data_IF_181204450989
#
_entry.id   IF_181204450989
#
_cell.length_a   1.000
_cell.length_b   1.000
_cell.length_c   1.000
_cell.angle_alpha   90.00
_cell.angle_beta   90.00
_cell.angle_gamma   90.00
#
_symmetry.space_group_name_H-M   'P 1'
#
loop_
_entity.id
_entity.type
_entity.pdbx_description
1 polymer ?
#
# COMPACT_ATOMS: atom_id res chain seq x y z
N UNK A 1 28.17 -26.13 -24.26
CA UNK A 1 28.12 -26.00 -25.32
C UNK A 1 27.34 -27.09 -26.20
N UNK A 2 27.37 -28.32 -25.43
CA UNK A 2 26.76 -29.65 -26.00
C UNK A 2 25.02 -30.18 -25.34
N UNK A 3 24.40 -29.31 -24.47
CA UNK A 3 23.84 -29.45 -23.42
C UNK A 3 22.79 -28.24 -24.59
N UNK A 4 23.63 -26.79 -24.80
CA UNK A 4 22.81 -26.44 -25.82
C UNK A 4 21.83 -26.50 -27.26
N UNK A 5 23.02 -27.08 -27.40
CA UNK A 5 22.83 -28.06 -29.38
C UNK A 5 21.09 -28.97 -29.09
N UNK A 6 21.60 -29.43 -27.74
CA UNK A 6 19.80 -30.37 -27.68
C UNK A 6 18.79 -29.63 -27.46
N UNK A 7 19.27 -28.80 -26.43
CA UNK A 7 17.93 -28.11 -26.67
C UNK A 7 17.32 -27.68 -27.94
N UNK A 8 18.54 -26.79 -28.30
CA UNK A 8 17.87 -25.92 -29.77
C UNK A 8 17.36 -27.18 -31.24
N UNK A 9 17.94 -28.27 -30.78
CA UNK A 9 17.09 -29.58 -31.34
C UNK A 9 15.65 -29.70 -30.96
N UNK A 10 15.24 -29.68 -29.81
CA UNK A 10 14.07 -30.45 -29.26
C UNK A 10 13.47 -28.84 -29.84
N UNK A 11 13.36 -27.30 -29.31
CA UNK A 11 12.98 -26.48 -29.89
C UNK A 11 12.47 -26.71 -31.62
N UNK A 12 13.05 -27.09 -31.86
CA UNK A 12 13.05 -27.21 -33.70
C UNK A 12 11.80 -28.25 -33.73
N UNK A 13 11.70 -29.40 -32.70
CA UNK A 13 10.66 -30.74 -32.99
C UNK A 13 9.58 -30.22 -32.05
N UNK A 14 9.55 -29.33 -30.76
CA UNK A 14 8.53 -29.10 -29.66
C UNK A 14 8.53 -27.71 -29.68
N UNK A 15 7.71 -26.77 -30.86
CA UNK A 15 7.84 -25.44 -30.36
C UNK A 15 6.78 -25.26 -29.71
N UNK A 16 6.56 -25.49 -28.58
CA UNK A 16 5.54 -24.80 -27.35
C UNK A 16 6.54 -24.01 -26.07
N UNK A 17 5.87 -23.09 -25.35
CA UNK A 17 5.81 -21.82 -24.85
C UNK A 17 6.84 -22.32 -23.94
N UNK A 18 6.53 -24.03 -23.61
CA UNK A 18 6.99 -24.84 -22.15
C UNK A 18 8.36 -24.90 -22.62
N UNK A 19 8.76 -25.48 -23.89
CA UNK A 19 10.07 -25.84 -24.30
C UNK A 19 11.09 -24.98 -24.23
N UNK A 20 10.56 -23.81 -24.76
CA UNK A 20 11.48 -22.45 -24.67
C UNK A 20 11.21 -22.01 -23.08
N UNK A 21 10.92 -22.09 -22.30
CA UNK A 21 10.72 -21.85 -20.97
C UNK A 21 11.46 -22.75 -20.35
N UNK A 22 11.88 -23.57 -20.66
CA UNK A 22 12.82 -24.78 -20.03
C UNK A 22 14.47 -24.36 -20.52
N UNK A 23 14.22 -23.74 -21.93
CA UNK A 23 15.52 -23.50 -22.65
C UNK A 23 15.72 -22.18 -22.09
N UNK A 24 15.07 -21.45 -22.05
CA UNK A 24 15.37 -19.62 -21.20
C UNK A 24 16.30 -20.24 -20.00
N UNK A 25 15.43 -20.63 -19.18
CA UNK A 25 15.89 -21.20 -17.81
C UNK A 25 17.45 -21.59 -17.84
N UNK A 26 17.39 -22.49 -18.17
CA UNK A 26 18.79 -23.19 -18.62
C UNK A 26 19.86 -21.94 -19.28
N UNK A 27 19.24 -21.14 -20.16
CA UNK A 27 20.43 -20.05 -20.67
C UNK A 27 20.79 -19.14 -19.58
N UNK A 28 19.56 -18.92 -18.82
CA UNK A 28 19.70 -17.77 -17.44
C UNK A 28 20.86 -18.41 -16.47
N UNK A 29 20.57 -19.52 -16.37
CA UNK A 29 21.55 -20.45 -15.07
C UNK A 29 23.08 -20.91 -15.71
N UNK A 30 23.08 -20.51 -17.03
CA UNK A 30 24.32 -20.60 -17.12
C UNK A 30 25.05 -19.41 -17.41
N UNK A 31 24.30 -17.74 -17.77
CA UNK A 31 24.97 -16.49 -17.35
C UNK A 31 25.56 -16.47 -15.63
N UNK A 32 26.39 -16.85 -15.12
CA UNK A 32 26.89 -16.25 -13.93
C UNK A 32 26.96 -15.01 -13.81
N UNK A 33 26.05 -14.73 -12.67
CA UNK A 33 26.15 -13.35 -12.12
C UNK A 33 26.97 -12.22 -11.55
N UNK A 34 28.39 -13.36 -11.45
CA UNK A 34 29.50 -12.46 -11.06
C UNK A 34 30.26 -11.55 -11.64
N UNK A 35 30.00 -11.56 -12.94
CA UNK A 35 30.72 -11.08 -14.07
C UNK A 35 30.03 -10.82 -15.23
N UNK A 36 29.07 -10.32 -15.48
CA UNK A 36 28.87 -9.71 -16.75
C UNK A 36 29.72 -8.89 -17.35
N UNK A 37 31.23 -8.64 -17.11
CA UNK A 37 31.50 -7.92 -18.35
C UNK A 37 32.70 -9.21 -19.09
N UNK A 38 32.55 -10.51 -18.97
CA UNK A 38 33.33 -11.25 -19.59
C UNK A 38 32.00 -11.97 -20.37
N UNK A 39 31.14 -11.93 -20.52
CA UNK A 39 29.97 -12.58 -21.11
C UNK A 39 29.00 -11.78 -22.37
N UNK A 40 29.30 -10.73 -22.48
CA UNK A 40 28.84 -9.61 -23.78
C UNK A 40 28.06 -10.57 -24.88
N UNK A 41 28.53 -11.37 -26.11
CA UNK A 41 28.10 -12.19 -26.73
C UNK A 41 27.13 -12.88 -26.70
N UNK A 42 27.44 -13.95 -25.47
CA UNK A 42 26.29 -14.52 -24.82
C UNK A 42 24.93 -13.62 -24.44
N UNK A 43 24.64 -12.73 -23.43
CA UNK A 43 24.14 -11.86 -23.00
C UNK A 43 23.24 -11.32 -24.39
N UNK A 44 23.97 -10.69 -25.23
CA UNK A 44 23.37 -10.31 -26.19
C UNK A 44 22.82 -11.43 -27.26
N UNK A 45 23.67 -12.64 -27.80
CA UNK A 45 22.76 -13.63 -28.30
C UNK A 45 21.75 -14.12 -27.44
N UNK A 46 21.34 -14.04 -26.31
CA UNK A 46 20.27 -14.24 -25.66
C UNK A 46 19.16 -13.18 -25.65
N UNK A 47 19.62 -12.16 -25.37
CA UNK A 47 18.56 -11.24 -25.66
C UNK A 47 17.75 -11.02 -27.03
N UNK A 48 18.62 -11.59 -28.37
CA UNK A 48 18.18 -11.07 -29.28
C UNK A 48 16.85 -12.27 -29.46
N UNK A 49 17.77 -13.42 -29.31
CA UNK A 49 16.67 -15.09 -28.78
C UNK A 49 15.27 -14.72 -28.22
N UNK A 50 15.37 -13.77 -27.19
CA UNK A 50 13.99 -13.45 -26.43
C UNK A 50 13.43 -12.63 -26.86
N UNK A 51 13.99 -11.99 -27.63
CA UNK A 51 13.27 -10.91 -28.46
C UNK A 51 12.66 -11.02 -29.30
N UNK A 52 13.00 -12.19 -30.24
CA UNK A 52 12.78 -12.85 -31.58
C UNK A 52 11.43 -13.98 -30.70
N UNK A 53 11.52 -14.62 -29.67
CA UNK A 53 10.27 -15.43 -29.40
C UNK A 53 9.00 -14.78 -29.05
N UNK A 54 9.68 -13.50 -28.02
CA UNK A 54 8.25 -12.44 -27.55
C UNK A 54 7.53 -12.28 -29.00
N UNK A 55 8.24 -11.40 -30.27
CA UNK A 55 7.23 -11.33 -31.00
C UNK A 55 6.49 -12.69 -31.31
N UNK A 56 7.15 -13.88 -31.34
CA UNK A 56 6.29 -15.20 -31.70
C UNK A 56 5.17 -15.51 -30.89
N UNK A 57 4.82 -14.68 -29.73
CA UNK A 57 4.37 -15.21 -28.25
C UNK A 57 4.46 -16.36 -27.79
N UNK A 58 5.82 -16.52 -27.37
CA UNK A 58 6.46 -18.06 -27.00
C UNK A 58 7.53 -17.45 -25.72
N UNK A 59 7.03 -16.53 -25.20
CA UNK A 59 7.56 -16.17 -23.56
C UNK A 59 6.52 -16.51 -22.71
N UNK A 60 6.85 -16.98 -21.83
CA UNK A 60 6.18 -17.06 -20.03
C UNK A 60 6.45 -15.72 -19.30
N UNK A 61 5.31 -15.53 -18.57
CA UNK A 61 5.51 -14.62 -17.21
C UNK A 61 6.78 -14.27 -16.71
N UNK A 62 7.06 -15.84 -16.05
CA UNK A 62 8.79 -16.16 -15.67
C UNK A 62 9.79 -15.83 -16.66
N UNK A 63 9.72 -16.13 -17.60
CA UNK A 63 10.86 -15.78 -18.29
C UNK A 63 10.90 -14.63 -19.00
N UNK A 64 9.84 -13.66 -18.70
CA UNK A 64 9.59 -12.16 -19.46
C UNK A 64 10.24 -11.47 -18.11
N UNK A 65 10.12 -11.76 -16.66
CA UNK A 65 10.28 -11.48 -15.17
C UNK A 65 12.09 -11.48 -15.85
N UNK A 66 12.56 -12.59 -15.77
CA UNK A 66 13.67 -12.74 -15.78
C UNK A 66 14.71 -11.70 -17.15
N UNK A 67 13.93 -11.66 -18.37
CA UNK A 67 14.40 -10.66 -18.87
C UNK A 67 14.46 -9.45 -18.84
N UNK A 68 13.51 -8.87 -18.19
CA UNK A 68 13.44 -7.43 -17.92
C UNK A 68 14.63 -7.15 -17.20
N UNK A 69 14.90 -7.82 -15.87
CA UNK A 69 15.82 -7.91 -14.65
C UNK A 69 17.35 -8.04 -15.58
N UNK A 70 17.62 -8.79 -16.05
CA UNK A 70 18.50 -8.79 -17.48
C UNK A 70 18.76 -7.67 -18.09
N UNK A 71 17.97 -7.40 -19.00
CA UNK A 71 17.90 -5.87 -19.37
C UNK A 71 18.17 -4.70 -18.82
N UNK A 72 17.72 -4.39 -17.86
CA UNK A 72 17.83 -3.21 -16.90
C UNK A 72 18.57 -3.56 -16.41
N UNK A 73 19.29 -4.68 -15.95
CA UNK A 73 21.25 -4.63 -15.62
C UNK A 73 22.06 -4.39 -16.21
N UNK A 74 21.96 -4.86 -17.45
CA UNK A 74 22.55 -4.30 -18.59
C UNK A 74 22.75 -2.95 -19.25
N UNK A 75 21.84 -2.43 -19.17
CA UNK A 75 21.29 -0.85 -20.39
C UNK A 75 20.81 0.36 -19.58
N UNK A 76 21.25 -0.02 -17.86
CA UNK A 76 20.42 0.97 -16.70
C UNK A 76 20.63 2.17 -17.35
N UNK A 77 21.34 2.50 -17.65
CA UNK A 77 23.11 3.55 -18.24
C UNK A 77 22.36 4.33 -19.77
N UNK A 78 21.96 3.35 -20.45
CA UNK A 78 21.54 3.94 -21.83
C UNK A 78 19.79 4.14 -22.01
N UNK A 79 19.71 5.27 -22.48
CA UNK A 79 18.76 6.33 -22.63
C UNK A 79 18.00 5.52 -23.89
N UNK A 80 18.04 4.84 -24.84
CA UNK A 80 17.23 4.20 -25.98
C UNK A 80 16.97 3.17 -25.52
N UNK A 81 17.30 1.98 -24.71
CA UNK A 81 17.51 0.94 -24.32
C UNK A 81 16.20 0.81 -23.23
N UNK A 82 16.29 2.00 -22.60
CA UNK A 82 15.52 2.62 -21.73
C UNK A 82 14.19 2.63 -22.24
N UNK A 83 13.92 3.45 -23.30
CA UNK A 83 13.32 3.74 -23.55
C UNK A 83 11.75 2.58 -24.42
N UNK A 84 12.98 1.36 -25.28
CA UNK A 84 12.91 0.22 -25.59
C UNK A 84 12.16 -0.61 -24.37
N UNK A 85 12.67 -0.70 -23.36
CA UNK A 85 12.53 -1.52 -22.68
C UNK A 85 10.65 -0.93 -21.88
N UNK A 86 10.73 0.29 -21.57
CA UNK A 86 9.10 1.02 -21.47
C UNK A 86 8.60 0.73 -22.46
N UNK A 87 8.73 0.93 -23.61
CA UNK A 87 7.56 -0.15 -24.59
C UNK A 87 7.54 -1.63 -24.30
N UNK A 88 8.11 -2.41 -24.42
CA UNK A 88 8.11 -4.03 -23.65
C UNK A 88 7.63 -4.09 -22.72
N UNK A 89 7.63 -3.34 -21.53
CA UNK A 89 6.33 -3.53 -20.26
C UNK A 89 5.93 -3.01 -20.30
N UNK A 90 5.14 -1.82 -21.37
CA UNK A 90 3.92 -1.89 -21.50
C UNK A 90 2.76 -2.96 -22.74
N UNK A 91 3.50 -3.17 -23.48
CA UNK A 91 3.30 -4.21 -24.31
C UNK A 91 3.04 -6.13 -23.56
N UNK A 92 3.75 -6.12 -22.23
CA UNK A 92 2.98 -7.35 -21.50
C UNK A 92 1.73 -6.83 -20.95
N UNK A 93 1.74 -5.65 -20.00
CA UNK A 93 0.55 -5.55 -19.82
C UNK A 93 -0.80 -5.48 -20.52
N UNK A 94 -0.29 -5.71 -21.82
CA UNK A 94 -1.83 -5.86 -22.78
C UNK A 94 -1.56 -7.26 -22.86
N UNK A 95 -0.47 -7.98 -23.23
CA UNK A 95 -0.25 -9.20 -23.47
C UNK A 95 -0.81 -10.23 -22.05
N UNK A 96 -0.97 -9.67 -21.06
CA UNK A 96 -1.09 -10.27 -19.34
C UNK A 96 -2.10 -9.50 -18.66
N UNK A 97 -3.37 -8.96 -19.11
CA UNK A 97 -4.17 -7.69 -18.75
C UNK A 97 -4.74 -8.09 -17.41
N UNK A 98 -4.89 -9.46 -17.00
CA UNK A 98 -5.29 -9.86 -15.87
C UNK A 98 -4.16 -10.32 -14.85
N UNK A 99 -3.49 -10.64 -14.81
CA UNK A 99 -2.03 -11.15 -14.40
C UNK A 99 -1.57 -9.77 -13.23
N UNK A 100 -2.16 -9.94 -12.31
CA UNK A 100 -1.38 -8.96 -10.92
C UNK A 100 -0.07 -9.08 -10.84
N UNK A 101 0.94 -10.28 -10.83
CA UNK A 101 1.87 -10.28 -10.58
C UNK A 101 2.67 -9.57 -11.52
N UNK A 102 2.41 -10.00 -12.66
CA UNK A 102 3.25 -9.21 -13.73
C UNK A 102 2.60 -7.55 -13.78
N UNK A 103 1.61 -6.95 -13.64
CA UNK A 103 1.05 -5.48 -13.74
C UNK A 103 1.90 -5.03 -12.65
N UNK A 104 1.72 -5.88 -11.26
CA UNK A 104 2.93 -5.07 -10.11
C UNK A 104 4.43 -5.20 -10.79
N UNK A 105 5.03 -6.07 -10.98
CA UNK A 105 6.22 -6.39 -11.87
C UNK A 105 6.47 -5.37 -12.81
N UNK A 106 5.42 -4.72 -13.85
CA UNK A 106 6.38 -3.85 -14.40
C UNK A 106 5.97 -2.66 -14.40
N UNK A 107 5.11 -2.09 -12.76
CA UNK A 107 4.84 -1.27 -12.24
C UNK A 107 6.25 -0.85 -12.03
N UNK A 108 6.92 -1.76 -10.72
CA UNK A 108 8.35 -1.35 -10.20
C UNK A 108 8.93 -0.76 -10.88
N UNK A 109 9.33 -1.53 -12.34
CA UNK A 109 10.60 -0.88 -13.27
C UNK A 109 9.76 0.56 -13.90
N UNK A 110 8.46 0.87 -14.66
CA UNK A 110 8.20 1.76 -14.56
C UNK A 110 8.26 3.05 -13.94
N UNK A 111 8.18 2.70 -12.95
CA UNK A 111 8.41 3.98 -11.74
C UNK A 111 9.87 4.31 -11.46
N UNK A 112 10.89 3.55 -12.05
CA UNK A 112 12.34 3.83 -11.82
C UNK A 112 13.06 4.15 -12.96
N UNK A 113 12.25 4.30 -14.29
CA UNK A 113 12.56 4.71 -15.93
C UNK A 113 12.45 6.16 -15.71
N UNK A 114 13.37 7.19 -16.11
CA UNK A 114 13.66 8.50 -16.65
C UNK A 114 12.73 9.11 -17.25
N UNK A 115 12.10 9.95 -17.30
CA UNK A 115 11.62 10.74 -18.43
C UNK A 115 10.11 9.91 -19.00
N UNK A 116 9.67 9.41 -18.52
CA UNK A 116 8.32 8.20 -18.96
C UNK A 116 7.10 8.61 -18.12
N UNK A 117 6.77 9.44 -17.25
CA UNK A 117 6.02 9.84 -16.37
C UNK A 117 4.32 9.90 -16.89
N UNK A 118 4.34 10.20 -18.13
CA UNK A 118 3.10 10.05 -18.80
C UNK A 118 2.89 8.48 -19.46
N UNK A 119 3.22 7.64 -19.31
CA UNK A 119 3.34 6.58 -19.91
C UNK A 119 2.99 5.62 -18.99
N UNK A 120 3.94 5.54 -17.57
CA UNK A 120 3.68 5.21 -16.71
C UNK A 120 3.00 5.79 -15.66
N UNK A 121 1.91 6.62 -15.96
CA UNK A 121 0.40 7.10 -15.24
C UNK A 121 -0.48 6.15 -16.28
N UNK A 122 -0.49 6.67 -17.23
CA UNK A 122 -1.24 5.92 -18.36
C UNK A 122 -1.14 4.77 -17.79
N UNK A 123 -0.42 3.55 -17.56
CA UNK A 123 0.05 2.58 -16.85
C UNK A 123 -0.96 2.04 -15.77
N UNK A 124 -0.72 3.46 -15.09
CA UNK A 124 -1.86 3.04 -13.66
C UNK A 124 -2.97 3.42 -13.83
N UNK A 125 -3.10 3.75 -14.51
CA UNK A 125 -4.96 4.58 -14.95
C UNK A 125 -5.87 3.19 -16.02
N UNK A 126 -4.92 2.92 -16.75
CA UNK A 126 -5.54 1.68 -17.40
C UNK A 126 -5.29 0.16 -15.92
N UNK A 127 -4.46 0.14 -15.22
CA UNK A 127 -4.81 -0.90 -14.52
C UNK A 127 -5.16 -0.32 -13.00
N UNK A 128 -5.48 0.53 -12.72
CA UNK A 128 -6.77 0.72 -11.88
C UNK A 128 -8.16 0.77 -12.04
N UNK A 129 -8.44 0.86 -13.30
CA UNK A 129 -9.72 0.41 -14.08
C UNK A 129 -10.03 -0.95 -13.72
N UNK A 130 -8.82 -1.71 -14.03
CA UNK A 130 -9.01 -3.38 -13.71
C UNK A 130 -9.39 -3.60 -13.03
N UNK A 131 -8.22 -3.35 -12.01
CA UNK A 131 -8.45 -3.44 -10.25
C UNK A 131 -9.88 -3.67 -9.70
N UNK A 132 -11.06 -2.58 -10.29
CA UNK A 132 -11.65 -2.81 -9.95
C UNK A 132 -12.79 -3.11 -10.11
N UNK A 133 -12.63 -4.02 -11.40
CA UNK A 133 -13.58 -5.42 -11.59
C UNK A 133 -13.06 -6.81 -11.42
N UNK A 134 -11.95 -7.47 -10.93
CA UNK A 134 -11.02 -8.32 -10.99
C UNK A 134 -10.84 -8.64 -9.58
N UNK A 135 -10.63 -7.92 -8.74
CA UNK A 135 -9.84 -8.46 -7.49
C UNK A 135 -10.86 -9.65 -6.68
N UNK A 136 -10.13 -10.60 -6.56
CA UNK A 136 -10.27 -12.18 -5.62
C UNK A 136 -9.33 -12.06 -4.93
N UNK A 137 -9.89 -12.46 -4.01
CA UNK A 137 -9.09 -12.99 -2.19
C UNK A 137 -7.91 -13.58 -2.70
N UNK A 138 -7.66 -14.09 -3.94
CA UNK A 138 -5.97 -14.65 -4.63
C UNK A 138 -5.36 -13.83 -4.68
N UNK A 139 -5.65 -12.80 -5.27
CA UNK A 139 -4.54 -11.45 -6.22
C UNK A 139 -4.71 -10.51 -4.88
N UNK A 140 -5.88 -10.00 -3.51
CA UNK A 140 -5.54 -9.09 -3.22
C UNK A 140 -4.36 -8.18 -2.44
N UNK A 141 -3.17 -9.02 -2.33
CA UNK A 141 -2.47 -7.95 -1.75
C UNK A 141 -1.33 -7.86 -2.58
N UNK A 142 -1.37 -8.63 -4.24
CA UNK A 142 -1.15 -7.48 -5.06
C UNK A 142 -1.42 -6.97 -5.55
N UNK A 143 -2.87 -6.88 -5.50
CA UNK A 143 -3.63 -5.41 -5.25
C UNK A 143 -3.64 -4.44 -4.89
N UNK A 144 -3.42 -4.71 -3.81
CA UNK A 144 -2.58 -3.57 -3.05
C UNK A 144 -1.36 -3.10 -2.96
N UNK A 145 -0.18 -3.91 -3.22
CA UNK A 145 1.09 -3.01 -3.31
C UNK A 145 0.94 -2.52 -4.56
N UNK A 146 -0.10 -2.82 -5.66
CA UNK A 146 0.28 -2.10 -7.08
C UNK A 146 -0.48 -0.61 -6.88
N UNK A 147 -1.01 -0.99 -6.14
CA UNK A 147 -2.23 0.77 -5.98
C UNK A 147 -1.46 1.93 -4.69
N UNK A 148 -1.06 0.80 -4.10
CA UNK A 148 0.18 1.68 -2.93
C UNK A 148 1.37 2.16 -4.01
N UNK A 149 1.88 1.51 -4.67
CA UNK A 149 2.90 1.74 -6.02
C UNK A 149 2.66 3.07 -6.82
N UNK A 150 1.27 2.52 -6.71
CA UNK A 150 0.82 4.20 -7.82
C UNK A 150 0.53 5.23 -6.98
N UNK A 151 0.24 5.13 -5.93
CA UNK A 151 -0.07 6.67 -5.16
C UNK A 151 1.17 7.24 -4.32
N UNK A 152 2.38 6.19 -3.67
CA UNK A 152 3.32 6.75 -3.80
C UNK A 152 4.11 7.42 -4.73
N UNK A 153 4.39 6.34 -6.11
CA UNK A 153 4.91 7.07 -7.38
C UNK A 153 4.15 8.69 -7.58
N UNK A 154 2.78 8.69 -7.05
CA UNK A 154 2.12 9.79 -7.54
C UNK A 154 2.57 10.95 -6.62
N UNK A 155 3.02 10.77 -5.58
CA UNK A 155 3.50 11.84 -4.62
C UNK A 155 4.81 12.29 -4.46
N UNK A 156 5.37 11.03 -4.86
CA UNK A 156 7.34 11.51 -5.02
C UNK A 156 6.90 12.22 -6.86
N UNK A 157 6.59 12.37 -7.86
CA UNK A 157 6.30 12.51 -9.15
C UNK A 157 5.89 14.01 -8.69
N UNK A 158 5.02 14.47 -7.94
CA UNK A 158 4.34 15.85 -7.49
C UNK A 158 2.78 15.39 -8.86
N UNK A 159 2.50 14.40 -8.78
CA UNK A 159 1.40 14.69 -9.82
C UNK A 159 0.20 15.45 -9.21
N UNK A 160 -0.35 16.65 -9.78
CA UNK A 160 -1.23 17.65 -9.37
C UNK A 160 -2.52 16.39 -8.18
N UNK A 161 -2.64 17.23 -7.12
CA UNK A 161 -3.57 17.56 -6.14
C UNK A 161 -4.64 16.60 -6.41
N UNK A 162 -5.28 17.60 -7.44
CA UNK A 162 -6.56 17.05 -8.14
C UNK A 162 -6.60 15.65 -8.68
N UNK A 163 -5.41 15.16 -9.28
CA UNK A 163 -5.63 13.60 -9.76
C UNK A 163 -5.08 12.65 -8.74
N UNK A 164 -4.54 13.29 -7.78
CA UNK A 164 -4.23 12.31 -6.44
C UNK A 164 -5.55 11.65 -5.90
N UNK A 165 -6.17 13.23 -5.95
CA UNK A 165 -7.33 13.12 -5.11
C UNK A 165 -8.68 12.46 -5.88
N UNK A 166 -8.58 12.60 -6.82
CA UNK A 166 -9.28 11.78 -7.87
C UNK A 166 -9.28 9.90 -7.33
N UNK A 167 -7.67 9.71 -7.82
CA UNK A 167 -7.72 8.30 -7.39
C UNK A 167 -8.04 7.90 -5.79
N UNK A 168 -7.96 8.63 -4.99
CA UNK A 168 -8.14 8.56 -3.58
C UNK A 168 -9.88 8.40 -3.43
N UNK A 169 -10.36 9.26 -4.23
CA UNK A 169 -11.66 9.82 -3.74
C UNK A 169 -12.55 7.81 -4.69
N UNK A 170 -11.90 7.80 -6.01
CA UNK A 170 -12.71 6.29 -6.38
C UNK A 170 -11.95 5.13 -5.41
N UNK A 171 -11.21 5.08 -5.40
CA UNK A 171 -10.63 3.96 -3.74
C UNK A 171 -11.57 3.76 -2.96
N UNK A 172 -12.03 5.56 -2.39
CA UNK A 172 -13.19 4.88 -1.12
C UNK A 172 -14.11 4.90 -1.95
N UNK A 173 -14.93 5.68 -2.99
CA UNK A 173 -16.06 5.06 -3.12
C UNK A 173 -16.51 3.66 -3.35
N UNK A 174 -15.52 2.78 -3.63
CA UNK A 174 -15.19 1.44 -4.33
C UNK A 174 -14.44 0.85 -3.02
N UNK A 175 -14.84 0.81 -1.54
CA UNK A 175 -13.63 0.58 -0.73
C UNK A 175 -14.47 -0.32 0.19
N UNK A 176 -15.99 -0.52 -0.18
CA UNK A 176 -16.84 -1.61 0.33
C UNK A 176 -17.05 -2.80 -0.72
N UNK A 177 -16.40 -2.77 -1.82
CA UNK A 177 -17.30 -3.22 -3.04
C UNK A 177 -15.82 -4.56 -3.25
N UNK A 178 -14.57 -4.15 -2.53
CA UNK A 178 -13.43 -4.71 -2.53
C UNK A 178 -13.16 -5.53 -1.31
N UNK A 179 -12.40 -6.80 -1.45
CA UNK A 179 -11.69 -7.96 -0.29
C UNK A 179 -11.88 -7.06 0.69
N UNK A 180 -12.55 -7.63 2.22
CA UNK A 180 -12.21 -7.31 3.70
C UNK A 180 -10.74 -6.77 3.80
N UNK A 181 -10.16 -7.59 3.63
CA UNK A 181 -8.40 -6.97 3.53
C UNK A 181 -7.67 -6.25 3.21
N UNK A 182 -8.03 -6.00 1.40
CA UNK A 182 -8.06 -4.39 1.54
C UNK A 182 -8.95 -3.06 1.56
N UNK A 183 -10.02 -3.22 1.95
CA UNK A 183 -10.62 -2.09 2.70
C UNK A 183 -10.10 -1.62 4.29
N UNK A 184 -9.92 -3.23 4.66
CA UNK A 184 -9.21 -2.83 6.04
C UNK A 184 -7.84 -1.93 6.13
N UNK A 185 -7.25 -2.45 5.10
CA UNK A 185 -6.06 -2.22 4.98
C UNK A 185 -5.82 -0.07 4.52
N UNK A 186 -6.64 0.02 3.24
CA UNK A 186 -6.64 1.16 3.07
C UNK A 186 -7.22 2.13 3.77
N UNK A 187 -8.38 2.19 4.43
CA UNK A 187 -9.08 2.95 5.52
C UNK A 187 -8.65 3.93 5.79
N UNK A 188 -7.32 3.74 7.17
CA UNK A 188 -6.46 4.62 7.83
C UNK A 188 -5.46 4.66 6.78
N UNK A 189 -5.22 4.17 5.62
CA UNK A 189 -4.12 4.63 4.84
C UNK A 189 -4.87 5.88 3.98
N UNK A 190 -6.44 6.35 3.80
CA UNK A 190 -6.86 7.15 3.09
C UNK A 190 -7.22 8.51 4.13
N UNK A 191 -7.54 7.88 5.02
CA UNK A 191 -7.72 9.08 6.22
C UNK A 191 -6.54 9.82 5.87
N UNK A 192 -4.90 9.57 6.61
CA UNK A 192 -3.97 10.07 6.12
C UNK A 192 -3.71 10.56 4.58
N UNK A 193 -4.08 9.96 3.68
CA UNK A 193 -3.59 11.02 2.61
C UNK A 193 -4.80 12.46 2.72
N UNK A 194 -6.01 11.95 3.33
CA UNK A 194 -6.97 12.78 2.96
C UNK A 194 -6.50 14.23 4.12
N UNK A 195 -5.73 14.30 5.18
CA UNK A 195 -5.31 14.94 5.76
C UNK A 195 -4.19 15.95 5.29
N UNK A 196 -3.32 15.00 4.61
CA UNK A 196 -2.37 16.15 3.82
C UNK A 196 -2.42 16.32 2.63
N UNK A 197 -3.41 15.80 2.15
CA UNK A 197 -3.85 16.70 0.80
C UNK A 197 -5.11 17.87 0.85
N UNK A 198 -6.34 17.48 1.65
CA UNK A 198 -7.22 18.43 1.90
C UNK A 198 -7.53 19.07 3.30
N UNK A 199 -6.73 18.55 4.15
CA UNK A 199 -6.72 19.36 5.51
C UNK A 199 -7.73 18.70 6.94
N UNK A 200 -7.60 19.07 8.05
CA UNK A 200 -8.63 18.51 8.61
C UNK A 200 -10.23 18.05 8.32
N UNK A 201 -10.22 19.81 8.18
CA UNK A 201 -11.87 19.31 7.82
C UNK A 201 -12.57 18.18 7.18
N UNK A 202 -11.82 18.53 5.77
CA UNK A 202 -12.37 17.60 4.94
C UNK A 202 -11.97 16.03 5.25
N UNK A 203 -10.81 15.56 6.44
CA UNK A 203 -10.67 14.87 7.01
C UNK A 203 -11.62 14.17 7.93
N UNK A 204 -11.80 15.06 8.57
CA UNK A 204 -13.42 14.58 9.23
C UNK A 204 -14.35 13.95 8.86
N UNK A 205 -14.58 14.87 8.08
CA UNK A 205 -16.21 14.44 7.24
C UNK A 205 -15.64 13.38 6.38
N UNK A 206 -14.42 12.44 5.73
CA UNK A 206 -14.62 11.50 5.47
C UNK A 206 -14.34 10.59 6.56
N UNK A 207 -14.28 10.62 7.93
CA UNK A 207 -13.79 9.48 8.99
C UNK A 207 -15.28 9.34 9.03
N UNK A 208 -16.14 10.81 9.45
CA UNK A 208 -17.59 10.43 9.80
C UNK A 208 -18.50 9.67 8.79
N UNK A 209 -18.27 10.01 7.81
CA UNK A 209 -19.02 9.19 6.54
C UNK A 209 -18.51 7.18 6.57
N UNK A 210 -17.33 7.53 7.20
CA UNK A 210 -16.53 6.06 6.79
C UNK A 210 -16.57 4.72 8.29
N UNK A 211 -16.80 6.07 9.65
CA UNK A 211 -16.74 5.46 10.57
C UNK A 211 -17.46 3.78 11.00
N UNK A 212 -18.54 3.89 10.52
CA UNK A 212 -19.61 2.77 10.85
C UNK A 212 -20.13 1.61 9.64
N UNK A 213 -19.03 2.41 8.49
CA UNK A 213 -18.67 1.00 7.00
C UNK A 213 -18.25 0.13 7.23
N UNK A 214 -18.10 -0.92 7.06
CA UNK A 214 -17.87 -2.21 7.19
C UNK A 214 -16.36 -2.28 6.43
N UNK A 215 -14.64 -2.75 6.32
CA UNK A 215 -14.90 -3.44 7.64
C UNK A 215 -14.35 -2.19 8.77
N UNK A 216 -14.92 -2.54 9.84
CA UNK A 216 -14.42 -1.19 11.57
C UNK A 216 -13.35 -1.49 11.85
N UNK A 217 -12.44 -0.76 11.82
CA UNK A 217 -11.09 -1.95 12.28
C UNK A 217 -10.27 -0.50 13.06
N UNK A 218 -9.78 -0.62 14.37
CA UNK A 218 -9.56 -0.46 15.04
C UNK A 218 -8.47 0.92 14.79
N UNK A 219 -7.65 -0.12 13.86
CA UNK A 219 -6.44 0.95 13.43
C UNK A 219 -7.07 2.75 12.43
N UNK A 220 -8.09 2.35 12.12
CA UNK A 220 -8.87 3.77 11.41
C UNK A 220 -9.27 4.65 12.46
N UNK A 221 -9.63 4.46 13.48
CA UNK A 221 -10.01 5.37 14.40
C UNK A 221 -8.59 6.06 15.67
N UNK A 222 -7.79 5.12 15.80
CA UNK A 222 -6.66 5.81 16.33
C UNK A 222 -5.78 6.14 15.07
N UNK A 223 -5.90 6.07 14.05
CA UNK A 223 -5.43 6.95 12.76
C UNK A 223 -6.26 8.27 13.26
N UNK A 224 -7.65 8.35 13.43
CA UNK A 224 -8.01 9.20 13.65
C UNK A 224 -7.64 10.42 14.62
N UNK A 225 -7.52 9.75 15.80
CA UNK A 225 -6.94 10.00 17.16
C UNK A 225 -5.31 10.92 16.74
N UNK A 226 -4.67 10.00 16.10
CA UNK A 226 -3.24 10.33 16.14
C UNK A 226 -3.20 11.90 14.96
N UNK A 227 -4.36 12.07 13.58
CA UNK A 227 -3.72 13.08 13.04
C UNK A 227 -4.79 14.28 13.84
N UNK A 228 -5.66 13.87 14.73
CA UNK A 228 -6.06 14.97 15.37
C UNK A 228 -5.35 15.63 16.63
N UNK A 229 -4.64 14.79 17.47
CA UNK A 229 -3.15 15.01 18.11
C UNK A 229 -2.45 16.19 16.85
N UNK A 230 -1.86 15.50 16.43
CA UNK A 230 -1.03 16.23 15.71
C UNK A 230 -1.13 17.45 15.16
N UNK A 231 -2.77 17.99 14.87
CA UNK A 231 -3.23 18.76 14.11
C UNK A 231 -3.25 20.11 15.42
N UNK A 232 -3.54 19.50 16.59
CA UNK A 232 -3.29 20.12 17.91
C UNK A 232 -2.18 21.22 18.42
N UNK A 233 -1.02 20.26 17.95
CA UNK A 233 0.10 20.09 18.55
C UNK A 233 0.86 21.37 17.32
N UNK A 234 0.68 21.00 16.05
CA UNK A 234 1.05 22.35 14.96
C UNK A 234 -0.02 23.22 15.43
N UNK A 235 -0.97 23.44 15.88
CA UNK A 235 -1.85 24.95 16.53
C UNK A 235 -1.05 25.52 17.51
N UNK A 236 -0.14 24.97 18.24
CA UNK A 236 0.35 25.47 19.67
C UNK A 236 1.87 25.62 19.38
N UNK A 237 2.67 25.80 18.41
CA UNK A 237 3.96 26.97 17.78
C UNK A 237 3.75 28.05 18.63
N UNK A 238 4.93 28.61 18.91
CA UNK A 238 4.90 29.69 19.74
C UNK A 238 5.05 31.05 19.04
N UNK A 239 5.04 31.52 18.12
CA UNK A 239 5.31 32.44 17.48
C UNK A 239 4.20 33.53 17.68
N UNK A 240 2.69 33.32 17.07
CA UNK A 240 1.76 33.70 16.89
C UNK A 240 0.26 33.70 17.54
N UNK A 241 0.44 33.95 19.02
CA UNK A 241 -1.16 34.77 19.56
C UNK A 241 -1.47 34.10 20.53
N UNK A 242 -1.54 35.05 21.37
CA UNK A 242 -2.56 34.68 22.80
C UNK A 242 -4.02 34.52 22.43
N UNK A 243 -3.90 33.39 21.94
CA UNK A 243 -5.27 33.31 22.14
C UNK A 243 -5.75 32.20 23.51
N UNK A 244 -6.02 32.68 24.38
CA UNK A 244 -7.37 31.61 25.28
C UNK A 244 -7.58 30.67 24.29
N UNK A 245 -7.10 29.40 25.61
CA UNK A 245 -7.21 27.74 25.79
C UNK A 245 -8.78 27.75 24.61
N UNK A 246 -8.54 27.44 23.36
CA UNK A 246 -9.53 26.83 22.93
C UNK A 246 -9.81 25.43 22.71
N UNK A 247 -9.24 24.91 24.16
CA UNK A 247 -9.36 23.16 24.41
C UNK A 247 -10.74 22.81 24.00
N UNK A 248 -11.69 23.69 24.26
CA UNK A 248 -13.30 22.74 24.22
C UNK A 248 -13.57 22.27 23.14
N UNK A 249 -13.42 22.47 21.97
CA UNK A 249 -13.99 22.18 20.54
C UNK A 249 -12.84 21.01 20.17
N UNK A 250 -11.53 20.87 20.07
CA UNK A 250 -10.44 19.73 19.69
C UNK A 250 -10.41 18.70 20.74
N UNK A 251 -10.46 18.95 22.08
CA UNK A 251 -10.81 17.79 22.68
C UNK A 251 -12.58 16.96 22.37
N UNK A 252 -13.26 17.89 22.00
CA UNK A 252 -14.43 17.48 21.71
C UNK A 252 -14.56 16.49 20.61
N UNK A 253 -13.00 16.74 19.72
CA UNK A 253 -13.01 15.97 18.51
C UNK A 253 -12.65 14.55 18.79
N UNK A 254 -11.34 14.32 19.89
CA UNK A 254 -10.75 13.35 20.26
C UNK A 254 -11.46 12.31 21.57
N UNK A 255 -12.56 13.10 22.17
CA UNK A 255 -13.48 12.52 23.22
C UNK A 255 -14.54 11.86 22.07
N UNK A 256 -15.20 12.24 21.18
CA UNK A 256 -15.89 11.50 19.85
C UNK A 256 -15.39 9.91 18.86
N UNK A 257 -13.71 10.71 18.99
CA UNK A 257 -13.22 9.24 18.29
C UNK A 257 -13.18 7.63 19.72
N UNK A 258 -12.68 8.13 20.96
CA UNK A 258 -12.52 7.37 21.97
C UNK A 258 -13.91 7.01 22.53
N UNK A 259 -14.92 7.95 21.98
CA UNK A 259 -16.85 7.18 22.23
C UNK A 259 -16.92 6.03 20.91
N UNK A 260 -16.82 6.47 20.28
CA UNK A 260 -17.06 5.55 18.93
C UNK A 260 -16.10 4.39 19.24
N UNK A 261 -14.88 4.50 19.65
CA UNK A 261 -13.86 3.37 19.70
C UNK A 261 -14.56 2.27 20.49
N UNK A 262 -15.02 2.73 21.94
CA UNK A 262 -15.51 2.03 22.72
C UNK A 262 -16.69 1.41 22.29
N UNK A 263 -17.71 2.19 21.79
CA UNK A 263 -18.96 1.98 21.02
C UNK A 263 -19.03 0.25 19.95
N UNK A 264 -17.43 0.81 19.24
CA UNK A 264 -17.17 -0.43 18.35
C UNK A 264 -16.59 -1.49 19.09
N UNK A 265 -15.51 -1.09 20.17
CA UNK A 265 -14.35 -2.28 20.50
C UNK A 265 -14.47 -2.44 22.51
N UNK A 266 -15.44 -1.58 22.51
CA UNK A 266 -15.21 -1.36 24.20
C UNK A 266 -15.21 -2.99 25.13
N UNK A 267 -16.39 -3.66 24.77
CA UNK A 267 -16.39 -5.12 25.28
C UNK A 267 -15.36 -5.71 25.09
N UNK A 268 -14.63 -5.85 24.47
CA UNK A 268 -13.26 -6.91 24.32
C UNK A 268 -11.86 -5.76 24.05
N UNK A 269 -11.55 -4.81 24.60
CA UNK A 269 -10.52 -4.12 24.61
C UNK A 269 -9.97 -3.51 26.04
N UNK A 270 -9.91 -3.91 26.71
CA UNK A 270 -8.96 -3.06 28.01
C UNK A 270 -8.68 -1.89 28.08
N UNK A 271 -7.48 -1.79 26.56
CA UNK A 271 -6.33 -0.97 26.47
C UNK A 271 -6.84 0.50 26.03
N UNK A 272 -8.33 0.50 25.45
CA UNK A 272 -9.12 1.68 24.84
C UNK A 272 -9.51 2.43 26.24
N UNK A 273 -10.08 1.64 26.62
CA UNK A 273 -10.53 2.16 28.20
C UNK A 273 -9.91 3.10 28.84
N UNK A 274 -8.32 2.30 29.02
CA UNK A 274 -7.18 2.83 29.62
C UNK A 274 -6.59 4.17 29.28
N UNK A 275 -6.33 4.24 27.80
CA UNK A 275 -6.12 5.11 26.54
C UNK A 275 -6.88 6.35 27.38
N UNK A 276 -8.27 6.02 26.90
CA UNK A 276 -9.05 7.27 27.49
C UNK A 276 -9.39 8.01 28.53
N UNK A 277 -8.97 6.85 29.48
CA UNK A 277 -9.17 6.84 31.18
C UNK A 277 -8.16 8.41 31.54
N UNK A 278 -6.77 7.77 30.26
CA UNK A 278 -5.23 8.70 30.96
C UNK A 278 -5.41 9.91 30.28
N UNK A 279 -6.32 9.91 29.04
CA UNK A 279 -6.29 11.01 27.96
C UNK A 279 -7.04 12.15 28.70
N UNK A 280 -8.04 12.11 29.58
CA UNK A 280 -9.18 13.02 30.47
C UNK A 280 -8.51 12.96 31.97
N UNK A 281 -7.94 12.29 32.66
CA UNK A 281 -6.81 12.23 33.91
C UNK A 281 -6.65 13.52 34.18
N UNK A 282 -5.88 14.39 33.17
CA UNK A 282 -5.02 15.40 33.35
C UNK A 282 -6.35 16.70 33.86
N UNK A 283 -7.41 16.11 32.58
CA UNK A 283 -8.50 17.90 32.64
C UNK A 283 -9.43 17.87 33.06
N UNK A 284 -10.32 16.17 33.60
CA UNK A 284 -11.53 16.22 34.51
C UNK A 284 -11.38 14.65 35.08
N UNK A 285 -11.05 14.67 36.10
CA UNK A 285 -11.12 13.17 36.87
C UNK A 285 -12.84 12.92 37.24
N UNK A 286 -13.39 13.76 37.37
CA UNK A 286 -14.72 13.37 37.31
C UNK A 286 -15.15 12.37 35.71
N UNK A 287 -14.97 12.86 35.16
CA UNK A 287 -15.39 12.15 33.83
C UNK A 287 -14.07 10.84 33.17
N UNK A 288 -13.31 10.95 34.20
CA UNK A 288 -12.34 9.72 34.53
C UNK A 288 -12.76 8.73 35.12
N UNK A 289 -13.23 8.85 36.11
CA UNK A 289 -13.96 8.17 36.98
C UNK A 289 -15.26 7.72 36.60
N UNK A 290 -15.83 8.38 35.58
CA UNK A 290 -17.56 8.07 35.27
C UNK A 290 -17.51 6.81 33.92
N UNK A 291 -15.55 7.51 33.36
CA UNK A 291 -14.91 6.39 32.56
C UNK A 291 -14.68 4.74 33.22
N UNK A 292 -14.10 4.94 34.20
CA UNK A 292 -14.14 3.67 34.63
C UNK A 292 -15.08 3.03 35.03
N UNK A 293 -16.31 3.63 35.72
CA UNK A 293 -17.39 2.88 35.54
C UNK A 293 -18.19 2.10 34.70
N UNK A 294 -18.41 3.06 33.72
CA UNK A 294 -18.60 2.26 32.27
C UNK A 294 -17.76 1.51 31.86
N UNK A 295 -16.54 1.48 32.08
CA UNK A 295 -15.65 0.67 31.60
C UNK A 295 -15.89 -1.29 32.53
N UNK A 296 -16.29 -1.35 33.53
CA UNK A 296 -16.62 -2.34 34.75
C UNK A 296 -18.14 -3.01 34.40
N UNK A 297 -18.85 -2.31 33.59
CA UNK A 297 -20.01 -2.27 32.98
C UNK A 297 -20.44 -2.64 31.55
N UNK A 298 -19.30 -2.50 30.98
CA UNK A 298 -19.05 -2.77 29.52
C UNK A 298 -17.94 -3.86 29.36
N UNK A 299 -17.14 -4.59 29.74
CA UNK A 299 -15.91 -5.12 29.44
C UNK A 299 -17.04 -6.52 30.17
N UNK A 300 -16.32 -7.60 29.48
CA UNK A 300 -16.38 -8.97 29.81
C UNK A 300 -15.61 -9.37 31.15
N UNK A 301 -16.09 -10.57 32.03
CA UNK A 301 -16.02 -10.55 33.21
C UNK A 301 -13.96 -10.92 33.41
N UNK A 302 -13.36 -11.57 32.27
CA UNK A 302 -12.31 -11.70 32.07
C UNK A 302 -11.48 -10.54 32.07
N UNK A 303 -11.88 -9.34 31.16
CA UNK A 303 -11.45 -8.58 31.41
C UNK A 303 -11.32 -7.62 32.29
N UNK A 304 -12.40 -7.32 32.93
CA UNK A 304 -12.57 -6.21 34.08
C UNK A 304 -11.30 -6.72 35.03
N UNK A 305 -10.86 -8.03 35.33
CA UNK A 305 -9.50 -8.23 36.26
C UNK A 305 -8.53 -7.59 36.04
N UNK A 306 -8.18 -7.85 34.82
CA UNK A 306 -7.34 -7.32 33.72
C UNK A 306 -7.47 -5.70 34.03
N UNK A 307 -8.33 -5.16 33.72
CA UNK A 307 -8.92 -3.46 33.91
C UNK A 307 -8.69 -3.03 34.70
N UNK A 308 -8.79 -3.80 36.03
CA UNK A 308 -8.65 -3.00 37.26
C UNK A 308 -7.03 -3.27 37.97
N UNK A 309 -6.58 -3.89 37.26
CA UNK A 309 -4.98 -4.33 37.77
C UNK A 309 -4.09 -3.13 37.03
N UNK A 310 -4.37 -3.09 36.18
CA UNK A 310 -3.82 -2.17 35.09
C UNK A 310 -4.14 -0.58 35.00
N UNK A 311 -5.62 -0.38 35.85
CA UNK A 311 -6.24 1.26 36.09
C UNK A 311 -5.46 1.77 37.25
N UNK A 312 -5.26 0.57 38.85
CA UNK A 312 -4.43 0.57 39.79
C UNK A 312 -3.64 0.90 39.81
N UNK A 313 -2.35 0.34 38.68
CA UNK A 313 -0.94 0.66 38.49
C UNK A 313 -0.90 2.30 38.16
N UNK A 314 -1.82 2.66 37.20
CA UNK A 314 -1.77 4.01 36.62
C UNK A 314 -2.51 4.93 37.47
N UNK A 315 -3.51 4.63 38.61
CA UNK A 315 -3.03 5.49 39.58
C UNK A 315 -2.11 5.82 40.48
N UNK A 316 -1.38 4.74 40.56
CA UNK A 316 -0.73 4.51 41.58
C UNK A 316 0.70 5.54 41.46
N UNK A 317 0.81 4.77 39.69
CA UNK A 317 2.04 5.83 38.96
C UNK A 317 1.96 7.02 39.12
N UNK A 318 0.28 7.88 39.08
CA UNK A 318 0.48 9.14 39.06
C UNK A 318 0.07 9.67 40.23
N UNK A 319 0.28 9.24 41.38
CA UNK A 319 0.19 9.44 42.82
C UNK A 319 1.82 10.21 43.39
N UNK A 320 2.96 9.46 42.64
CA UNK A 320 4.13 9.87 42.64
C UNK A 320 4.60 11.16 42.05
#
# INVERSE_FOLDING_TARGET
MQAMKIFESALRKFNSPTMWEYYYRFRFQCLKIDSYKDCTEEIVSLLYSIENSWSSNKITPEIFQLWIKLYFTCFKTNCLAMQRLAKILLDANQRWPNDFEIAFFVGCFLTKLPENQRMTQKFFDDCFRRIHCEIKSTNVDLAINLIELYIDWSIQKKISATKVSKIVTDLNNNIQNYPRKMSEYFKPKLLAIYYHLFGIKKTRLFYEQNKSCPPITKQFFYKMSEIEAHWIEMLEEPETTTATRSNNQNDCNRIKIYDDLIHFFGPDDVQIWLDYIQFVWDDDLSKANNLYQQALKTLNPLQCDQFIRQYTLIKSNRLK
#
